data_IF_740055505695
#
_entry.id   IF_740055505695
#
_cell.length_a   1.000
_cell.length_b   1.000
_cell.length_c   1.000
_cell.angle_alpha   90.00
_cell.angle_beta   90.00
_cell.angle_gamma   90.00
#
_symmetry.space_group_name_H-M   'P 1'
#
loop_
_entity.id
_entity.type
_entity.pdbx_description
1 polymer ?
#
# COMPACT_ATOMS: atom_id res chain seq x y z
N UNK A 1 -64.45 -49.57 -74.65
CA UNK A 1 -64.38 -48.64 -73.26
C UNK A 1 -62.87 -47.87 -72.82
N UNK A 2 -62.56 -46.61 -73.45
CA UNK A 2 -61.37 -46.04 -73.54
C UNK A 2 -61.50 -44.60 -72.48
N UNK A 3 -60.59 -44.02 -72.20
CA UNK A 3 -60.49 -42.58 -70.95
C UNK A 3 -60.97 -41.57 -71.82
N UNK A 4 -61.45 -39.98 -70.89
CA UNK A 4 -60.83 -39.65 -69.93
C UNK A 4 -61.60 -38.66 -69.48
N UNK A 5 -61.55 -38.39 -68.66
CA UNK A 5 -61.38 -36.68 -68.08
C UNK A 5 -60.17 -36.74 -66.75
N UNK A 6 -59.40 -35.92 -67.46
CA UNK A 6 -58.31 -34.94 -66.11
C UNK A 6 -58.34 -33.99 -66.33
N UNK A 7 -59.55 -33.24 -65.33
CA UNK A 7 -59.28 -31.69 -65.13
C UNK A 7 -59.14 -31.28 -63.62
N UNK A 8 -58.17 -30.32 -63.77
CA UNK A 8 -58.09 -28.88 -62.45
C UNK A 8 -57.16 -30.13 -61.73
N UNK A 9 -56.02 -29.30 -61.54
CA UNK A 9 -55.47 -29.00 -60.16
C UNK A 9 -55.12 -27.04 -60.09
N UNK A 10 -55.76 -26.51 -59.18
CA UNK A 10 -55.61 -25.38 -57.98
C UNK A 10 -54.70 -25.22 -57.41
N UNK A 11 -53.71 -25.50 -56.65
CA UNK A 11 -53.54 -25.68 -55.04
C UNK A 11 -52.87 -24.08 -55.17
N UNK A 12 -53.47 -23.18 -54.57
CA UNK A 12 -52.71 -22.24 -53.81
C UNK A 12 -51.96 -21.98 -53.31
N UNK A 13 -50.65 -21.13 -53.16
CA UNK A 13 -49.87 -21.85 -52.10
C UNK A 13 -49.53 -20.46 -51.16
N UNK A 14 -49.68 -20.44 -50.25
CA UNK A 14 -49.59 -19.60 -48.98
C UNK A 14 -47.94 -19.22 -48.70
N UNK A 15 -47.74 -17.70 -48.69
CA UNK A 15 -46.35 -17.06 -48.18
C UNK A 15 -45.49 -17.40 -47.63
N UNK A 16 -44.27 -17.27 -47.55
CA UNK A 16 -42.98 -17.85 -46.67
C UNK A 16 -42.18 -17.55 -45.70
N UNK A 17 -43.34 -15.70 -45.01
CA UNK A 17 -43.12 -15.74 -44.02
C UNK A 17 -43.64 -15.52 -42.65
N UNK A 18 -43.79 -16.76 -42.01
CA UNK A 18 -44.07 -16.48 -40.64
C UNK A 18 -42.92 -17.09 -39.61
N UNK A 19 -42.28 -16.17 -38.90
CA UNK A 19 -40.98 -16.47 -38.28
C UNK A 19 -41.72 -17.12 -36.84
N UNK A 20 -41.21 -18.61 -36.65
CA UNK A 20 -42.06 -19.06 -35.62
C UNK A 20 -42.14 -18.16 -34.20
N UNK A 21 -43.19 -17.96 -33.62
CA UNK A 21 -43.05 -16.90 -32.34
C UNK A 21 -42.67 -17.84 -31.08
N UNK A 22 -41.44 -17.91 -30.46
CA UNK A 22 -41.06 -18.72 -29.32
C UNK A 22 -42.00 -19.15 -28.61
N UNK A 23 -42.24 -20.38 -28.12
CA UNK A 23 -43.60 -20.35 -27.00
C UNK A 23 -42.78 -19.67 -25.92
N UNK A 24 -43.79 -19.72 -25.18
CA UNK A 24 -43.57 -18.50 -23.86
C UNK A 24 -42.52 -19.41 -22.86
N UNK A 25 -42.96 -21.06 -23.13
CA UNK A 25 -42.37 -21.75 -22.54
C UNK A 25 -40.46 -22.15 -22.72
N UNK A 26 -40.28 -21.72 -24.30
CA UNK A 26 -38.72 -21.83 -24.70
C UNK A 26 -38.59 -19.94 -24.28
N UNK A 27 -38.97 -19.01 -23.91
CA UNK A 27 -38.63 -18.02 -23.35
C UNK A 27 -38.42 -18.01 -22.08
N UNK A 28 -38.93 -18.29 -21.16
CA UNK A 28 -38.53 -18.71 -19.82
C UNK A 28 -37.55 -19.50 -19.65
N UNK A 29 -37.66 -20.58 -20.64
CA UNK A 29 -36.39 -21.49 -20.17
C UNK A 29 -34.92 -21.22 -20.59
N UNK A 30 -35.21 -20.35 -21.60
CA UNK A 30 -33.66 -19.53 -22.07
C UNK A 30 -33.59 -18.39 -21.07
N UNK A 31 -34.54 -17.66 -20.46
CA UNK A 31 -34.28 -16.73 -19.36
C UNK A 31 -33.67 -17.23 -18.15
N UNK A 32 -34.08 -18.66 -17.60
CA UNK A 32 -33.75 -19.20 -16.49
C UNK A 32 -32.42 -19.41 -16.21
N UNK A 33 -31.53 -20.20 -17.52
CA UNK A 33 -30.54 -20.18 -18.32
C UNK A 33 -29.57 -19.25 -17.83
N UNK A 34 -30.35 -17.51 -18.57
CA UNK A 34 -29.27 -17.00 -18.53
C UNK A 34 -28.95 -16.32 -16.96
N UNK A 35 -30.01 -16.54 -15.83
CA UNK A 35 -30.29 -16.23 -15.08
C UNK A 35 -28.96 -17.01 -14.42
N UNK A 36 -28.98 -18.29 -14.16
CA UNK A 36 -28.17 -19.73 -13.87
C UNK A 36 -26.87 -19.06 -14.18
N UNK A 37 -26.80 -18.67 -15.73
CA UNK A 37 -25.11 -18.72 -16.00
C UNK A 37 -24.63 -17.36 -15.34
N UNK A 38 -25.21 -15.87 -15.24
CA UNK A 38 -24.77 -14.87 -14.59
C UNK A 38 -24.74 -14.80 -13.04
N UNK A 39 -25.35 -16.32 -12.32
CA UNK A 39 -25.32 -16.38 -11.19
C UNK A 39 -24.03 -16.96 -10.92
N UNK A 40 -23.76 -18.22 -11.89
CA UNK A 40 -22.05 -18.91 -11.24
C UNK A 40 -21.11 -17.70 -11.87
N UNK A 41 -21.15 -17.11 -12.77
CA UNK A 41 -19.92 -15.75 -13.41
C UNK A 41 -20.05 -15.27 -12.02
N UNK A 42 -20.99 -14.64 -11.70
CA UNK A 42 -20.64 -13.89 -10.36
C UNK A 42 -20.49 -14.60 -9.23
N UNK A 43 -20.76 -15.99 -8.91
CA UNK A 43 -20.04 -16.88 -7.60
C UNK A 43 -18.63 -16.96 -8.20
N UNK A 44 -18.64 -17.14 -9.39
CA UNK A 44 -16.87 -17.71 -10.13
C UNK A 44 -16.06 -16.14 -9.77
N UNK A 45 -16.48 -14.78 -10.32
CA UNK A 45 -15.77 -13.76 -10.00
C UNK A 45 -15.68 -13.25 -8.62
N UNK A 46 -17.03 -13.62 -7.55
CA UNK A 46 -16.78 -12.85 -6.14
C UNK A 46 -16.23 -14.39 -5.53
N UNK A 47 -15.93 -15.51 -5.78
CA UNK A 47 -14.77 -16.60 -5.78
C UNK A 47 -13.31 -16.65 -6.02
N UNK A 48 -13.33 -15.64 -6.96
CA UNK A 48 -11.51 -15.31 -7.38
C UNK A 48 -11.12 -14.29 -6.79
N UNK A 49 -12.19 -13.05 -6.50
CA UNK A 49 -11.64 -11.90 -5.52
C UNK A 49 -11.44 -12.08 -4.05
N UNK A 50 -12.21 -13.48 -3.55
CA UNK A 50 -12.22 -13.53 -2.00
C UNK A 50 -10.96 -14.21 -1.83
N UNK A 51 -10.77 -15.50 -3.36
CA UNK A 51 -9.69 -15.84 -2.88
C UNK A 51 -8.12 -14.99 -3.53
N UNK A 52 -8.11 -14.33 -3.96
CA UNK A 52 -7.26 -13.29 -4.01
C UNK A 52 -7.03 -12.23 -2.62
N UNK A 53 -8.01 -12.49 -2.35
CA UNK A 53 -8.27 -11.26 -0.46
C UNK A 53 -7.17 -12.34 0.17
N UNK A 54 -8.00 -13.91 0.56
CA UNK A 54 -7.34 -14.56 0.96
C UNK A 54 -6.38 -15.72 0.81
N UNK A 55 -5.85 -15.43 -0.20
CA UNK A 55 -4.65 -15.80 -0.89
C UNK A 55 -3.01 -14.73 -0.41
N UNK A 56 -3.95 -13.28 -0.07
CA UNK A 56 -3.15 -12.85 0.80
C UNK A 56 -2.53 -13.81 2.11
N UNK A 57 -1.61 -14.78 2.08
CA UNK A 57 -1.45 -15.61 3.09
C UNK A 57 -1.00 -14.15 4.21
N UNK A 58 -0.68 -14.18 5.26
CA UNK A 58 -0.36 -12.45 6.21
C UNK A 58 0.51 -12.52 5.76
N UNK A 59 0.62 -11.46 4.87
CA UNK A 59 2.23 -10.97 4.51
C UNK A 59 2.99 -10.23 5.34
N UNK A 60 3.54 -11.44 5.97
CA UNK A 60 4.68 -10.88 7.03
C UNK A 60 4.72 -9.60 7.66
N UNK A 61 3.95 -8.80 8.27
CA UNK A 61 3.46 -7.58 8.17
C UNK A 61 5.26 -6.69 8.67
N UNK A 62 5.44 -6.48 7.11
CA UNK A 62 6.92 -6.02 7.79
C UNK A 62 6.95 -4.17 7.50
N UNK A 63 6.59 -3.98 8.77
CA UNK A 63 5.97 -3.06 9.23
C UNK A 63 6.76 -2.42 10.25
N UNK A 64 7.22 -0.97 10.80
CA UNK A 64 7.81 -0.58 12.00
C UNK A 64 7.19 0.82 11.89
N UNK A 65 6.82 1.35 13.26
CA UNK A 65 6.02 2.38 13.80
C UNK A 65 7.51 2.69 15.07
N UNK A 66 8.05 4.15 14.92
CA UNK A 66 9.06 3.85 15.65
C UNK A 66 9.17 5.20 16.46
N UNK A 67 9.37 5.59 17.70
CA UNK A 67 8.93 6.92 18.22
C UNK A 67 10.75 7.27 19.09
N UNK A 68 10.79 8.57 19.01
CA UNK A 68 12.40 8.97 19.72
C UNK A 68 12.55 8.22 20.85
N UNK A 69 13.87 7.40 20.88
CA UNK A 69 14.68 7.11 22.68
C UNK A 69 14.95 8.54 23.06
N UNK A 70 14.35 8.85 24.24
CA UNK A 70 14.63 9.95 25.04
C UNK A 70 16.09 9.60 26.43
N UNK A 71 15.64 8.35 26.86
CA UNK A 71 16.48 7.86 27.46
C UNK A 71 17.84 7.97 27.17
N UNK A 72 18.35 7.98 26.20
CA UNK A 72 19.43 8.39 25.62
C UNK A 72 19.77 9.68 25.36
N UNK A 73 21.12 10.25 26.15
CA UNK A 73 21.34 11.27 25.75
C UNK A 73 21.72 11.67 24.42
N UNK A 74 21.82 12.50 23.61
CA UNK A 74 21.96 13.26 22.82
C UNK A 74 23.45 13.28 22.46
N UNK A 75 24.21 12.71 22.18
CA UNK A 75 25.97 13.59 21.64
C UNK A 75 26.34 13.01 20.37
N UNK A 76 25.44 12.88 19.37
CA UNK A 76 26.26 12.34 18.26
C UNK A 76 24.56 13.30 17.20
N UNK A 77 24.92 13.52 16.27
CA UNK A 77 23.43 14.18 15.07
C UNK A 77 22.68 13.20 14.65
N UNK A 78 22.55 11.52 15.52
CA UNK A 78 21.57 10.52 14.69
C UNK A 78 20.27 10.85 16.13
N UNK A 79 19.54 10.39 15.34
CA UNK A 79 18.37 10.30 15.89
C UNK A 79 17.92 8.89 16.47
N UNK A 80 18.04 8.15 17.96
CA UNK A 80 17.92 7.08 17.81
C UNK A 80 16.20 7.15 18.19
N UNK A 81 15.94 5.58 17.86
CA UNK A 81 14.98 4.86 17.83
C UNK A 81 14.63 4.26 18.97
N UNK A 82 13.35 4.33 19.59
CA UNK A 82 12.68 2.80 20.14
C UNK A 82 11.35 2.15 19.24
N UNK A 83 10.97 1.23 19.97
CA UNK A 83 9.85 0.56 19.67
C UNK A 83 9.50 -0.59 20.47
N UNK A 84 8.26 -0.62 21.24
CA UNK A 84 7.69 -1.21 22.41
C UNK A 84 6.25 -1.10 23.07
N UNK A 85 5.44 -1.93 23.24
CA UNK A 85 3.95 -1.56 24.19
C UNK A 85 3.81 -0.90 25.12
N UNK A 86 5.13 -0.18 25.49
CA UNK A 86 5.30 0.65 26.70
C UNK A 86 5.74 1.98 26.33
N UNK A 87 6.08 2.17 24.86
CA UNK A 87 6.11 3.51 24.07
C UNK A 87 4.57 3.99 23.00
N UNK A 88 3.86 4.20 23.52
CA UNK A 88 2.65 4.58 22.81
C UNK A 88 2.33 3.53 21.70
N UNK A 89 1.98 4.16 20.39
CA UNK A 89 1.93 3.35 19.22
C UNK A 89 2.93 2.88 18.37
N UNK A 90 4.04 2.50 19.03
CA UNK A 90 5.08 2.12 18.29
C UNK A 90 5.17 0.69 18.20
N UNK A 91 5.54 -0.15 17.42
CA UNK A 91 6.16 -1.11 17.32
C UNK A 91 7.33 -1.32 15.96
N UNK A 92 7.34 -3.15 15.65
CA UNK A 92 8.52 -3.49 15.12
C UNK A 92 7.63 -5.07 14.70
N UNK A 93 7.28 -5.26 13.36
CA UNK A 93 6.87 -6.77 12.74
C UNK A 93 7.48 -6.68 11.26
N UNK A 94 8.82 -7.80 11.55
CA UNK A 94 9.46 -7.91 10.55
C UNK A 94 11.26 -7.07 10.84
N UNK A 95 10.54 -5.93 10.45
CA UNK A 95 12.08 -5.21 10.32
C UNK A 95 12.73 -5.02 11.79
N UNK A 96 13.90 -5.26 12.09
CA UNK A 96 14.82 -5.05 13.37
C UNK A 96 14.95 -3.85 13.93
N UNK A 97 15.26 -3.94 14.90
CA UNK A 97 16.01 -2.62 15.54
C UNK A 97 17.10 -2.65 16.79
N UNK A 98 17.99 -2.54 16.38
CA UNK A 98 19.06 -2.36 16.94
C UNK A 98 20.40 -0.98 17.48
N UNK A 99 20.09 -0.76 18.40
CA UNK A 99 20.81 0.00 19.06
C UNK A 99 19.87 1.81 18.40
N UNK A 100 19.13 1.87 18.33
CA UNK A 100 18.15 2.40 17.80
C UNK A 100 18.53 2.78 16.25
N UNK A 101 18.66 2.37 15.56
CA UNK A 101 18.61 2.01 13.78
C UNK A 101 17.47 1.12 13.67
N UNK A 102 17.17 1.20 12.15
CA UNK A 102 16.51 -0.02 11.80
C UNK A 102 16.83 -1.02 10.48
N UNK A 103 16.88 -2.26 10.90
CA UNK A 103 17.60 -3.04 9.91
C UNK A 103 16.44 -3.67 9.29
N UNK A 104 16.73 -3.77 8.26
CA UNK A 104 15.70 -4.41 7.44
C UNK A 104 15.70 -5.87 6.81
N UNK A 105 15.41 -7.00 7.09
CA UNK A 105 14.75 -8.15 6.86
C UNK A 105 14.82 -9.05 5.89
N UNK A 106 14.05 -7.63 4.85
CA UNK A 106 13.43 -8.31 3.61
C UNK A 106 13.28 -7.39 2.49
N UNK A 107 13.91 -8.05 1.36
CA UNK A 107 14.04 -6.42 0.11
C UNK A 107 12.45 -6.22 -0.02
N UNK A 108 12.90 -5.01 -0.62
CA UNK A 108 11.53 -4.63 -1.66
C UNK A 108 11.77 -3.46 -1.64
N UNK A 109 10.29 -3.02 -2.14
CA UNK A 109 9.82 -1.49 -1.90
C UNK A 109 9.43 -1.28 -0.52
N UNK A 110 9.64 -0.33 -0.08
CA UNK A 110 9.29 0.32 1.40
C UNK A 110 8.82 1.65 1.03
N UNK A 111 7.37 1.67 1.81
CA UNK A 111 6.96 3.64 2.18
C UNK A 111 7.37 4.05 3.87
N UNK A 112 8.14 4.79 3.52
CA UNK A 112 9.33 5.29 4.57
C UNK A 112 8.22 6.79 4.83
N UNK A 113 8.28 6.70 6.13
CA UNK A 113 7.14 8.12 6.90
C UNK A 113 8.28 8.54 7.79
N UNK A 114 8.15 10.01 7.17
CA UNK A 114 9.10 10.35 9.25
C UNK A 114 8.24 11.62 9.26
N UNK A 115 8.32 12.06 10.71
CA UNK A 115 8.17 13.48 11.38
C UNK A 115 8.29 13.90 12.49
N UNK A 116 9.63 14.94 12.24
CA UNK A 116 10.25 15.76 13.52
C UNK A 116 10.09 16.69 13.62
N UNK A 117 9.55 17.10 14.73
CA UNK A 117 9.37 18.87 15.43
C UNK A 117 10.69 18.96 16.38
N UNK A 118 11.13 20.31 16.08
CA UNK A 118 12.03 20.55 17.01
C UNK A 118 11.19 21.25 18.41
N UNK A 119 12.19 20.81 19.46
CA UNK A 119 11.71 21.51 20.86
C UNK A 119 12.07 22.96 20.79
N UNK A 120 11.40 23.94 21.50
CA UNK A 120 12.04 25.11 21.73
C UNK A 120 11.97 26.09 20.30
N UNK A 121 11.18 25.70 19.48
CA UNK A 121 10.35 27.05 18.73
C UNK A 121 10.57 28.03 19.04
N UNK A 122 11.62 29.35 19.35
CA UNK A 122 11.75 30.64 19.57
C UNK A 122 12.12 31.18 18.12
N UNK A 123 11.91 32.14 17.98
CA UNK A 123 12.54 33.73 17.00
C UNK A 123 13.87 33.61 17.38
N UNK A 124 14.06 33.13 18.43
CA UNK A 124 15.59 33.61 19.13
C UNK A 124 16.51 32.24 19.02
N UNK A 125 16.47 30.96 18.46
CA UNK A 125 16.86 30.01 17.72
C UNK A 125 16.39 29.95 16.12
N UNK A 126 15.81 31.19 15.64
CA UNK A 126 15.60 31.55 14.69
C UNK A 126 16.78 30.59 13.12
N UNK A 127 17.95 31.59 13.62
CA UNK A 127 18.73 31.55 12.35
C UNK A 127 19.70 30.02 12.01
N UNK A 128 19.41 29.30 13.68
CA UNK A 128 19.74 27.96 13.26
C UNK A 128 19.21 27.11 12.90
N UNK A 129 17.78 27.26 13.26
CA UNK A 129 16.45 26.13 12.88
C UNK A 129 16.23 26.25 11.64
N UNK A 130 16.47 27.48 10.75
CA UNK A 130 16.88 27.26 9.25
C UNK A 130 17.26 26.74 8.96
N UNK A 131 18.44 26.22 9.39
CA UNK A 131 20.09 25.83 8.51
C UNK A 131 19.64 24.54 8.93
N UNK A 132 18.46 23.76 10.12
CA UNK A 132 18.81 22.66 10.30
C UNK A 132 18.01 21.31 9.26
N UNK A 133 18.03 20.54 9.02
CA UNK A 133 17.99 19.43 8.21
C UNK A 133 17.97 18.03 9.09
N UNK A 134 16.91 17.34 8.58
CA UNK A 134 16.48 15.89 9.17
C UNK A 134 17.30 14.87 7.72
N UNK A 135 17.37 14.38 7.65
CA UNK A 135 18.23 13.03 6.95
C UNK A 135 18.05 11.47 7.24
N UNK A 136 17.38 11.03 6.12
CA UNK A 136 17.19 9.62 6.41
C UNK A 136 18.14 9.16 5.74
N UNK A 137 18.61 8.17 5.64
CA UNK A 137 19.53 7.53 4.80
C UNK A 137 19.85 5.64 5.00
N UNK A 138 20.55 5.20 4.33
CA UNK A 138 21.27 3.92 4.20
C UNK A 138 22.62 3.98 4.92
N UNK A 139 22.86 3.34 6.46
CA UNK A 139 24.17 4.10 6.86
C UNK A 139 25.06 2.41 6.72
N UNK A 140 24.29 1.14 6.67
CA UNK A 140 25.34 -0.54 6.49
C UNK A 140 24.54 -0.70 5.45
N UNK A 141 25.65 -1.29 4.44
CA UNK A 141 26.81 -1.46 4.73
C UNK A 141 27.36 0.29 4.50
N UNK A 142 29.06 0.16 4.78
CA UNK A 142 29.59 1.34 5.19
C UNK A 142 29.71 1.70 3.42
N UNK A 143 30.24 0.87 2.85
CA UNK A 143 30.50 1.10 1.46
C UNK A 143 29.44 1.59 0.09
N UNK A 144 28.46 1.91 1.01
CA UNK A 144 27.25 2.61 0.19
C UNK A 144 25.97 3.36 0.91
N UNK A 145 27.14 4.36 1.78
CA UNK A 145 26.33 4.94 2.81
C UNK A 145 25.04 5.94 1.31
N UNK A 146 24.05 5.86 1.48
CA UNK A 146 23.31 6.68 0.54
C UNK A 146 22.34 7.72 1.67
N UNK A 147 21.48 9.03 1.24
CA UNK A 147 20.72 9.13 1.51
C UNK A 147 19.27 9.33 0.92
N UNK A 148 18.58 8.90 1.65
CA UNK A 148 17.09 8.53 1.06
C UNK A 148 16.02 9.98 1.46
N UNK A 149 16.27 10.72 2.33
CA UNK A 149 15.54 11.92 2.71
C UNK A 149 16.07 12.39 3.00
N UNK A 150 15.99 14.34 2.64
CA UNK A 150 16.51 15.44 3.46
C UNK A 150 16.09 16.49 3.34
N UNK A 151 15.48 16.86 4.39
CA UNK A 151 14.14 17.55 4.66
C UNK A 151 14.64 18.66 5.74
N UNK A 152 14.64 20.15 4.77
CA UNK A 152 15.08 21.25 5.55
C UNK A 152 14.14 22.04 6.21
N UNK A 153 14.05 22.37 8.11
CA UNK A 153 13.78 23.12 8.66
C UNK A 153 12.93 24.40 7.50
N UNK A 154 13.82 25.11 7.50
CA UNK A 154 13.74 26.20 6.85
C UNK A 154 12.97 27.23 7.81
N UNK A 155 11.73 28.02 7.23
CA UNK A 155 10.68 28.76 8.31
C UNK A 155 10.25 28.14 9.57
N UNK A 156 10.12 26.82 9.15
CA UNK A 156 9.38 25.54 10.00
C UNK A 156 9.80 25.17 11.34
N UNK A 157 9.33 24.34 12.31
CA UNK A 157 9.53 23.71 13.19
C UNK A 157 9.48 22.36 13.42
N UNK A 158 8.78 22.13 12.19
CA UNK A 158 8.10 20.90 12.09
C UNK A 158 8.32 20.25 10.34
N UNK A 159 9.07 19.15 10.21
CA UNK A 159 9.46 18.94 8.68
C UNK A 159 8.52 17.65 8.94
N UNK A 160 8.05 16.69 7.95
CA UNK A 160 7.57 15.39 7.33
C UNK A 160 7.95 15.18 6.33
N UNK A 161 7.87 14.16 5.86
CA UNK A 161 7.64 13.32 4.37
C UNK A 161 7.33 12.06 4.52
N UNK A 162 6.67 11.78 3.21
CA UNK A 162 6.52 10.18 2.53
C UNK A 162 7.28 9.70 1.43
N UNK A 163 8.00 8.70 1.10
CA UNK A 163 8.37 8.22 -0.08
C UNK A 163 8.42 6.77 -0.13
N UNK A 164 8.39 6.29 -1.13
CA UNK A 164 8.70 4.88 -1.76
C UNK A 164 10.42 4.53 -1.76
N UNK A 165 11.13 3.86 -1.50
CA UNK A 165 12.50 3.62 -1.58
C UNK A 165 12.61 1.72 -1.57
N UNK A 166 13.13 1.76 -2.54
CA UNK A 166 13.81 0.25 -2.43
C UNK A 166 14.69 -0.21 -1.48
N UNK A 167 14.69 -0.67 -0.91
CA UNK A 167 15.61 -1.33 0.28
C UNK A 167 16.04 -2.71 0.41
N UNK A 168 17.24 -3.23 0.67
CA UNK A 168 17.69 -4.49 0.32
C UNK A 168 17.93 -5.24 1.61
N UNK A 169 18.22 -6.86 1.78
CA UNK A 169 18.31 -7.07 2.72
C UNK A 169 19.61 -6.85 3.24
N UNK A 170 19.92 -6.37 4.86
CA UNK A 170 20.79 -5.91 5.21
C UNK A 170 20.84 -4.71 5.37
N UNK A 171 19.88 -3.79 4.89
CA UNK A 171 19.87 -2.28 4.75
C UNK A 171 19.80 -1.96 6.34
N UNK A 172 20.60 -0.79 6.92
CA UNK A 172 20.30 -0.02 8.09
C UNK A 172 20.30 1.01 8.04
N UNK A 173 18.65 1.48 8.17
CA UNK A 173 18.48 3.32 8.58
C UNK A 173 18.85 3.74 9.33
N UNK A 174 19.23 4.98 9.20
CA UNK A 174 19.78 6.23 10.16
C UNK A 174 19.23 7.40 9.95
N UNK A 175 18.63 8.00 10.65
CA UNK A 175 18.38 9.26 11.08
C UNK A 175 19.23 9.95 11.39
N UNK A 176 19.32 11.22 10.90
CA UNK A 176 20.37 12.66 11.66
C UNK A 176 19.58 13.49 11.42
N UNK A 177 19.88 14.30 12.54
CA UNK A 177 19.31 15.70 12.63
C UNK A 177 20.35 16.43 12.77
N UNK A 178 20.93 17.59 11.62
CA UNK A 178 21.96 18.06 11.28
C UNK A 178 21.98 19.71 12.79
N UNK A 179 22.88 19.64 13.53
CA UNK A 179 23.21 20.52 14.32
C UNK A 179 22.77 20.07 15.72
N UNK A 180 23.22 20.75 17.37
CA UNK A 180 22.76 20.53 18.12
C UNK A 180 21.35 20.53 18.40
N UNK A 181 19.98 20.96 17.61
CA UNK A 181 19.31 20.90 17.51
C UNK A 181 18.36 20.06 18.76
N UNK A 182 17.03 20.09 19.72
CA UNK A 182 16.75 18.93 20.36
C UNK A 182 15.25 18.82 19.53
N UNK A 183 14.99 17.99 18.99
CA UNK A 183 13.49 17.23 19.03
C UNK A 183 12.94 17.42 19.83
N UNK A 184 11.18 17.49 20.06
CA UNK A 184 10.19 17.59 20.74
C UNK A 184 10.27 16.04 21.11
N UNK A 185 10.03 16.18 22.14
CA UNK A 185 9.74 15.13 23.41
C UNK A 185 7.98 14.32 23.20
N UNK A 186 7.49 14.82 22.67
CA UNK A 186 5.76 14.24 22.40
C UNK A 186 6.26 13.56 21.75
N UNK A 187 5.84 12.00 21.71
CA UNK A 187 5.88 11.05 20.72
C UNK A 187 5.00 11.31 19.34
N UNK A 188 4.06 11.67 19.18
CA UNK A 188 3.20 12.28 18.27
C UNK A 188 4.12 13.42 17.54
N UNK A 189 4.62 14.12 18.07
CA UNK A 189 5.53 15.30 17.21
C UNK A 189 6.44 14.18 16.32
N UNK A 190 7.23 13.17 17.08
CA UNK A 190 8.53 12.83 16.24
C UNK A 190 8.44 11.54 16.18
N UNK A 191 7.93 11.20 15.05
CA UNK A 191 8.13 9.54 14.93
C UNK A 191 8.71 9.07 13.08
N UNK A 192 9.31 7.69 12.99
CA UNK A 192 9.78 7.41 12.00
C UNK A 192 9.22 6.04 11.57
N UNK A 193 8.89 5.40 10.79
CA UNK A 193 8.22 4.36 10.47
C UNK A 193 8.47 3.98 8.56
N UNK A 194 8.01 2.42 8.80
CA UNK A 194 8.40 2.10 7.43
C UNK A 194 7.36 1.47 7.05
N UNK A 195 7.10 0.44 6.11
CA UNK A 195 6.07 -0.61 5.82
C UNK A 195 6.03 -1.24 4.25
N UNK A 196 6.92 -2.24 4.27
CA UNK A 196 6.70 -2.94 2.73
C UNK A 196 5.81 -3.30 2.20
N UNK A 197 5.22 -2.40 1.00
CA UNK A 197 4.53 -2.17 -0.02
C UNK A 197 4.04 -3.47 -1.27
N UNK A 198 5.60 -3.80 -1.82
CA UNK A 198 5.90 -4.61 -2.98
C UNK A 198 7.18 -5.07 -2.61
N UNK A 199 7.51 -7.01 -3.20
CA UNK A 199 8.44 -7.08 -3.32
C UNK A 199 9.85 -6.63 -4.61
#
# INVERSE_FOLDING_TARGET
MQRLPAGVPEEGRPFPWVLPRPSWATVLRLSQLLLFSIGVCCLIYCGQLCQKQLQLKPLEAHVAELQLNLTVPRKDPTLRWAAGPTLGRSFTHGPGLEKGQLYIHREGIYRLHIQVTLANCSSTYSTMQHRATVAVGICSPAAHSISLLRLPFGQGCTVASQRLTHLALGDVLCTNLTLPLRPSRNAEETFFGVQWVHP
#
